data_IF_793124431081
#
_entry.id   IF_793124431081
#
_cell.length_a   1.000
_cell.length_b   1.000
_cell.length_c   1.000
_cell.angle_alpha   90.00
_cell.angle_beta   90.00
_cell.angle_gamma   90.00
#
_symmetry.space_group_name_H-M   'P 1'
#
loop_
_entity.id
_entity.type
_entity.pdbx_description
1 polymer ?
#
# COMPACT_ATOMS: atom_id res chain seq x y z
N UNK A 1 25.15 -9.54 1.73
CA UNK A 1 24.11 -9.36 2.00
C UNK A 1 23.69 -10.37 3.27
N UNK A 2 23.93 -9.85 4.69
CA UNK A 2 23.82 -10.51 5.50
C UNK A 2 21.82 -11.17 6.32
N UNK A 3 22.01 -12.06 6.96
CA UNK A 3 20.82 -12.55 6.90
C UNK A 3 19.45 -11.81 7.47
N UNK A 4 20.06 -11.04 8.63
CA UNK A 4 19.44 -9.76 8.99
C UNK A 4 18.97 -8.73 7.71
N UNK A 5 19.74 -8.53 6.91
CA UNK A 5 19.87 -7.76 5.78
C UNK A 5 18.62 -8.59 4.80
N UNK A 6 18.62 -9.59 4.32
CA UNK A 6 17.86 -10.50 3.81
C UNK A 6 16.63 -10.67 3.97
N UNK A 7 16.44 -11.00 5.39
CA UNK A 7 15.09 -10.93 5.98
C UNK A 7 14.39 -9.58 6.29
N UNK A 8 15.30 -8.81 6.10
CA UNK A 8 14.60 -7.00 6.31
C UNK A 8 13.71 -6.80 4.76
N UNK A 9 14.53 -7.32 4.11
CA UNK A 9 13.97 -6.77 2.34
C UNK A 9 13.06 -7.51 1.98
N UNK A 10 12.89 -9.06 2.67
CA UNK A 10 11.68 -10.11 2.45
C UNK A 10 10.39 -9.44 3.48
N UNK A 11 10.79 -8.93 4.39
CA UNK A 11 9.55 -8.47 5.40
C UNK A 11 9.18 -7.31 4.15
N UNK A 12 10.08 -5.69 4.06
CA UNK A 12 9.14 -4.99 3.24
C UNK A 12 8.63 -5.00 2.48
N UNK A 13 9.00 -6.18 1.42
CA UNK A 13 8.47 -6.91 0.14
C UNK A 13 7.10 -7.10 -0.09
N UNK A 14 6.63 -8.19 1.22
CA UNK A 14 5.50 -8.44 1.48
C UNK A 14 4.84 -7.53 2.15
N UNK A 15 5.06 -6.80 3.29
CA UNK A 15 4.54 -5.91 3.69
C UNK A 15 3.82 -4.32 2.83
N UNK A 16 4.78 -4.53 1.39
CA UNK A 16 4.55 -3.16 0.72
C UNK A 16 3.33 -3.86 -0.08
N UNK A 17 3.13 -5.21 -0.58
CA UNK A 17 2.41 -5.88 -1.27
C UNK A 17 0.48 -6.10 -0.20
N UNK A 18 1.03 -6.73 1.33
CA UNK A 18 -0.32 -6.37 2.03
C UNK A 18 -0.89 -5.17 1.78
N UNK A 19 -0.03 -4.15 2.44
CA UNK A 19 -0.54 -2.59 2.32
C UNK A 19 -0.93 -2.07 0.81
N UNK A 20 -0.04 -2.51 -0.17
CA UNK A 20 -1.27 -2.12 -1.44
C UNK A 20 -2.57 -2.68 -1.36
N UNK A 21 -2.90 -4.16 -1.18
CA UNK A 21 -3.73 -4.60 -1.01
C UNK A 21 -4.94 -4.12 -0.51
N UNK A 22 -4.57 -3.71 0.62
CA UNK A 22 -5.62 -2.74 1.88
C UNK A 22 -5.93 -1.74 1.34
N UNK A 23 -5.11 -0.73 0.61
CA UNK A 23 -5.16 0.55 -0.08
C UNK A 23 -6.42 0.79 -1.17
N UNK A 24 -6.46 -0.50 -2.26
CA UNK A 24 -6.99 -0.98 -3.20
C UNK A 24 -8.73 -1.26 -2.63
N UNK A 25 -8.79 -1.98 -1.22
CA UNK A 25 -9.91 -2.44 -0.74
C UNK A 25 -10.75 -1.17 -0.07
N UNK A 26 -9.77 -0.16 1.07
CA UNK A 26 -10.47 0.88 1.54
C UNK A 26 -10.79 2.17 0.47
N UNK A 27 -9.98 2.14 -1.11
CA UNK A 27 -10.66 3.14 -1.80
C UNK A 27 -11.83 2.51 -2.60
N UNK A 28 -12.13 1.29 -2.79
CA UNK A 28 -13.29 0.48 -3.95
C UNK A 28 -14.25 0.77 -3.01
N UNK A 29 -14.62 0.86 -1.04
CA UNK A 29 -15.34 0.86 -0.44
C UNK A 29 -15.65 2.25 -0.25
N UNK A 30 -14.70 3.19 -0.15
CA UNK A 30 -14.77 4.96 -0.06
C UNK A 30 -16.05 5.24 -1.46
N UNK A 31 -15.59 4.67 -2.94
CA UNK A 31 -15.97 5.19 -3.38
C UNK A 31 -17.16 4.93 -3.76
N UNK A 32 -17.60 3.60 -3.62
CA UNK A 32 -18.52 2.80 -3.35
C UNK A 32 -19.83 3.64 -1.85
N UNK A 33 -19.62 3.93 -1.34
CA UNK A 33 -19.80 4.59 0.48
C UNK A 33 -20.25 6.02 -0.07
N UNK A 34 -19.93 7.04 -1.08
CA UNK A 34 -20.05 7.83 -1.78
C UNK A 34 -20.96 8.36 -2.95
N UNK A 35 -20.88 7.52 -3.68
CA UNK A 35 -21.88 7.24 -4.49
C UNK A 35 -21.60 8.08 -5.72
N UNK A 36 -20.38 8.63 -5.63
CA UNK A 36 -19.68 9.30 -6.82
C UNK A 36 -19.63 8.53 -8.22
N UNK A 37 -19.37 8.81 -9.22
CA UNK A 37 -18.81 7.94 -10.36
C UNK A 37 -16.92 9.21 -10.54
N UNK A 38 -16.69 7.71 -10.38
CA UNK A 38 -15.46 7.87 -11.01
C UNK A 38 -15.39 7.97 -12.61
N UNK A 39 -14.34 8.52 -13.24
CA UNK A 39 -14.25 8.14 -14.69
C UNK A 39 -13.59 6.65 -14.71
N UNK A 40 -14.14 6.29 -15.83
CA UNK A 40 -13.56 4.85 -15.62
C UNK A 40 -12.04 4.44 -16.62
N UNK A 41 -11.70 5.57 -17.43
CA UNK A 41 -10.18 5.63 -17.23
C UNK A 41 -8.99 5.88 -16.20
N UNK A 42 -9.87 6.60 -15.05
CA UNK A 42 -8.96 6.70 -14.07
C UNK A 42 -8.95 4.93 -12.62
N UNK A 43 -10.25 4.68 -12.93
CA UNK A 43 -10.21 3.22 -11.88
C UNK A 43 -9.13 2.76 -13.24
N UNK A 44 -9.67 1.97 -14.12
CA UNK A 44 -8.33 1.54 -15.10
C UNK A 44 -6.92 1.45 -14.87
N UNK A 45 -6.64 2.57 -14.93
CA UNK A 45 -5.54 2.88 -15.14
C UNK A 45 -4.79 2.69 -13.68
N UNK A 46 -5.52 2.64 -12.69
CA UNK A 46 -5.08 2.24 -11.12
C UNK A 46 -4.73 0.71 -10.98
N UNK A 47 -6.06 -0.23 -11.47
CA UNK A 47 -6.13 -1.48 -11.56
C UNK A 47 -5.00 -2.06 -12.41
N UNK A 48 -4.28 -1.38 -13.38
CA UNK A 48 -3.50 -1.42 -14.34
C UNK A 48 -2.00 -0.94 -13.72
N UNK A 49 -2.16 -0.29 -13.45
CA UNK A 49 -0.89 0.36 -12.48
C UNK A 49 -0.45 -0.41 -11.11
N UNK A 50 -1.56 -0.95 -10.31
CA UNK A 50 -1.55 -1.50 -9.07
C UNK A 50 -1.02 -3.43 -9.75
N UNK A 51 -1.59 -3.80 -10.88
CA UNK A 51 -1.25 -5.14 -11.14
C UNK A 51 0.14 -4.75 -12.13
N UNK A 52 0.70 -4.05 -12.29
CA UNK A 52 2.18 -3.65 -13.02
C UNK A 52 3.05 -3.80 -11.86
N UNK A 53 2.71 -2.98 -10.62
CA UNK A 53 3.49 -2.79 -9.65
C UNK A 53 3.74 -4.11 -8.71
N UNK A 54 2.91 -5.33 -8.64
CA UNK A 54 2.84 -6.28 -8.02
C UNK A 54 3.47 -7.24 -9.15
N UNK A 55 3.62 -6.97 -10.00
CA UNK A 55 4.61 -7.68 -11.11
C UNK A 55 6.15 -7.70 -10.82
N UNK A 56 6.34 -6.25 -10.88
CA UNK A 56 7.52 -5.47 -10.03
C UNK A 56 8.14 -6.54 -8.87
N UNK A 57 7.27 -6.43 -8.33
CA UNK A 57 7.76 -6.82 -6.57
C UNK A 57 8.02 -7.99 -6.90
N UNK A 58 7.06 -8.76 -7.60
CA UNK A 58 7.67 -10.38 -7.87
C UNK A 58 8.70 -10.36 -8.54
N UNK A 59 8.98 -9.99 -9.74
CA UNK A 59 10.41 -9.90 -10.31
C UNK A 59 11.26 -9.75 -9.58
N UNK A 60 11.69 -8.36 -8.90
CA UNK A 60 12.45 -7.89 -7.57
C UNK A 60 13.05 -9.26 -6.84
N UNK A 61 11.77 -10.19 -6.43
CA UNK A 61 11.88 -10.78 -5.11
C UNK A 61 13.08 -12.40 -5.88
N UNK A 62 12.24 -12.51 -7.02
CA UNK A 62 12.79 -13.83 -7.97
C UNK A 62 13.95 -13.43 -8.04
N UNK A 63 14.27 -11.96 -8.78
CA UNK A 63 15.96 -11.84 -9.29
C UNK A 63 16.74 -11.72 -8.15
N UNK A 64 16.64 -10.95 -7.26
CA UNK A 64 17.54 -10.95 -6.43
C UNK A 64 17.72 -11.99 -4.94
N UNK A 65 16.67 -13.36 -4.65
CA UNK A 65 16.77 -13.84 -3.77
C UNK A 65 16.27 -15.43 -4.62
N UNK A 66 16.28 -15.49 -5.47
CA UNK A 66 15.10 -16.90 -6.56
C UNK A 66 14.03 -17.59 -5.56
N UNK A 67 13.39 -16.44 -4.61
CA UNK A 67 12.21 -16.97 -4.20
C UNK A 67 11.00 -15.84 -5.13
N UNK A 68 10.04 -16.60 -4.77
CA UNK A 68 8.59 -15.29 -4.75
C UNK A 68 8.36 -15.03 -3.57
N UNK A 69 7.78 -13.91 -3.11
CA UNK A 69 7.04 -13.60 -2.27
C UNK A 69 7.07 -14.35 -0.81
N UNK A 70 7.31 -15.18 -0.66
CA UNK A 70 7.34 -15.98 0.35
C UNK A 70 8.40 -16.56 1.87
N UNK A 71 7.92 -16.27 2.44
CA UNK A 71 9.13 -17.08 3.52
C UNK A 71 10.00 -15.91 4.45
N UNK A 72 9.70 -14.77 5.20
CA UNK A 72 10.12 -13.87 5.79
C UNK A 72 9.93 -14.65 7.33
N UNK A 73 10.95 -15.25 7.74
CA UNK A 73 10.86 -15.91 8.92
C UNK A 73 10.73 -14.04 10.08
N UNK A 74 10.08 -14.31 11.10
CA UNK A 74 9.56 -13.36 12.31
C UNK A 74 10.87 -13.14 13.20
N UNK A 75 12.07 -13.86 12.79
CA UNK A 75 13.31 -13.64 13.48
C UNK A 75 14.09 -12.91 12.28
N UNK A 76 15.26 -11.85 13.19
CA UNK A 76 16.37 -11.16 12.03
C UNK A 76 15.47 -10.21 11.48
N UNK A 77 14.71 -8.95 11.78
CA UNK A 77 14.63 -8.28 11.18
C UNK A 77 14.77 -6.90 11.83
N UNK A 78 15.09 -5.93 11.21
CA UNK A 78 15.71 -4.46 11.86
C UNK A 78 14.17 -3.83 12.35
N UNK A 79 14.64 -3.81 14.06
CA UNK A 79 13.17 -3.26 14.78
C UNK A 79 12.13 -2.40 14.01
N UNK A 80 13.24 -0.78 13.62
CA UNK A 80 12.50 0.37 13.15
C UNK A 80 11.22 0.03 12.15
N UNK A 81 12.09 -0.86 11.30
CA UNK A 81 11.50 -0.97 10.12
C UNK A 81 10.28 -1.85 10.16
N UNK A 82 10.01 -2.89 11.28
CA UNK A 82 9.46 -3.86 11.79
C UNK A 82 8.00 -2.94 12.09
N UNK A 83 8.45 -2.19 13.00
CA UNK A 83 7.36 -1.24 13.67
C UNK A 83 6.78 -0.72 12.95
N UNK A 84 7.06 -0.29 12.12
CA UNK A 84 6.49 1.47 11.39
C UNK A 84 6.01 0.36 10.31
N UNK A 85 6.16 -0.56 9.68
CA UNK A 85 5.57 -1.33 8.86
C UNK A 85 4.52 -1.84 9.51
N UNK A 86 4.36 -2.58 10.78
CA UNK A 86 3.21 -3.51 11.28
C UNK A 86 1.98 -1.94 11.65
N UNK A 87 2.78 -1.26 12.30
CA UNK A 87 1.88 0.07 12.50
C UNK A 87 0.59 0.29 11.32
N UNK A 88 1.59 0.73 10.12
CA UNK A 88 0.53 0.98 8.71
C UNK A 88 -0.09 -0.37 8.39
N UNK A 89 0.28 -1.36 8.59
CA UNK A 89 -0.74 -2.65 8.31
C UNK A 89 -1.89 -2.63 9.68
N UNK A 90 -1.28 -2.45 10.55
CA UNK A 90 -2.52 -2.03 11.82
C UNK A 90 -3.68 -1.29 11.19
N UNK A 91 -3.11 -0.06 11.23
CA UNK A 91 -4.38 0.82 10.66
C UNK A 91 -4.62 0.44 9.90
N UNK A 92 -4.28 0.41 8.12
CA UNK A 92 -5.38 0.13 7.14
C UNK A 92 -6.41 -1.05 7.41
N UNK A 93 -5.80 -2.13 8.10
CA UNK A 93 -6.66 -3.06 8.67
C UNK A 93 -8.12 -2.63 9.34
N UNK A 94 -7.72 -1.87 10.48
CA UNK A 94 -8.42 -0.84 11.12
C UNK A 94 -9.71 -0.05 10.51
N UNK A 95 -9.13 0.80 9.82
CA UNK A 95 -9.43 1.45 8.73
C UNK A 95 -10.98 1.03 7.59
N UNK A 96 -10.22 -0.23 7.34
CA UNK A 96 -10.84 -0.99 6.35
C UNK A 96 -11.92 -1.74 7.03
N UNK A 97 -12.29 -2.19 8.26
CA UNK A 97 -12.59 -2.97 9.14
C UNK A 97 -13.91 -2.44 9.86
N UNK A 98 -13.45 -0.93 9.57
CA UNK A 98 -14.62 -0.37 10.76
C UNK A 98 -15.54 0.25 9.55
N UNK A 99 -14.95 0.59 8.52
CA UNK A 99 -15.38 1.38 7.15
C UNK A 99 -16.62 0.17 6.69
N UNK A 100 -16.01 -0.96 6.74
CA UNK A 100 -17.21 -2.38 6.51
C UNK A 100 -18.31 -2.45 7.61
N UNK A 101 -18.16 -2.39 8.55
CA UNK A 101 -18.93 -2.40 9.76
C UNK A 101 -19.71 -1.53 9.73
N UNK A 102 -19.42 -0.15 9.23
CA UNK A 102 -20.78 0.85 9.48
C UNK A 102 -21.33 0.42 7.61
N UNK A 103 -21.11 0.56 6.99
CA UNK A 103 -21.78 0.26 5.80
C UNK A 103 -22.46 -0.68 5.79
N UNK A 104 -22.20 -2.08 6.69
CA UNK A 104 -23.61 -3.11 7.12
C UNK A 104 -24.43 -2.70 7.79
N UNK A 105 -24.74 -1.38 8.97
CA UNK A 105 -25.01 -0.86 9.77
C UNK A 105 -26.10 0.03 8.97
N UNK A 106 -25.63 0.55 7.80
CA UNK A 106 -26.53 1.60 7.29
C UNK A 106 -26.02 1.87 6.05
N UNK A 107 -27.09 1.49 4.95
CA UNK A 107 -26.87 1.18 3.40
C UNK A 107 -26.15 2.89 2.89
N UNK A 108 -26.10 3.89 3.83
CA UNK A 108 -25.51 5.24 3.20
C UNK A 108 -24.18 5.54 4.08
N UNK A 109 -23.34 5.98 4.25
CA UNK A 109 -22.86 6.98 5.12
C UNK A 109 -22.63 8.55 4.80
N UNK A 110 -23.95 8.85 5.96
CA UNK A 110 -24.11 10.13 5.82
C UNK A 110 -22.30 11.48 5.47
N UNK A 111 -23.20 12.31 4.88
CA UNK A 111 -21.34 13.59 4.58
C UNK A 111 -20.50 13.26 5.70
N UNK A 112 -20.57 13.27 6.85
CA UNK A 112 -19.72 13.96 8.02
C UNK A 112 -19.06 12.59 8.06
N UNK A 113 -19.91 11.29 8.53
CA UNK A 113 -18.94 10.66 8.31
C UNK A 113 -18.28 9.61 7.24
N UNK A 114 -18.31 10.17 6.26
CA UNK A 114 -17.69 9.74 4.52
C UNK A 114 -16.70 11.07 4.90
N UNK A 115 -17.06 11.86 5.32
CA UNK A 115 -15.58 13.21 5.15
C UNK A 115 -14.39 12.17 6.13
N UNK A 116 -14.88 12.17 7.28
CA UNK A 116 -13.79 11.18 8.22
C UNK A 116 -13.19 10.04 7.85
N UNK A 117 -13.69 9.38 6.80
CA UNK A 117 -13.24 8.16 6.72
C UNK A 117 -12.53 8.65 5.51
N UNK A 118 -12.85 9.78 4.05
CA UNK A 118 -11.63 10.12 3.44
C UNK A 118 -10.37 10.80 3.93
N UNK A 119 -10.52 11.74 5.07
CA UNK A 119 -9.84 12.06 5.98
C UNK A 119 -8.93 11.28 6.83
N UNK A 120 -9.28 9.94 6.74
CA UNK A 120 -8.42 8.82 7.65
C UNK A 120 -7.79 7.87 6.75
N UNK A 121 -8.11 7.88 5.47
CA UNK A 121 -7.52 7.26 4.32
C UNK A 121 -6.53 8.35 3.51
N UNK A 122 -6.76 9.34 3.84
CA UNK A 122 -5.79 10.26 2.87
C UNK A 122 -4.34 10.64 3.93
N UNK A 123 -4.51 10.61 5.25
CA UNK A 123 -3.62 10.58 6.17
C UNK A 123 -2.79 9.01 6.38
N UNK A 124 -3.38 7.75 5.93
CA UNK A 124 -3.45 6.42 5.66
C UNK A 124 -2.19 6.20 4.49
N UNK A 125 -2.71 6.99 3.69
CA UNK A 125 -1.93 7.12 2.40
C UNK A 125 -0.49 8.14 2.46
N UNK A 126 -0.69 9.05 3.28
CA UNK A 126 0.54 9.73 3.36
C UNK A 126 1.58 8.68 4.21
N UNK A 127 1.00 8.34 4.82
CA UNK A 127 1.68 7.58 6.20
C UNK A 127 2.33 6.43 5.57
N UNK A 128 1.64 6.22 4.71
CA UNK A 128 2.31 4.65 3.76
C UNK A 128 2.81 5.02 3.25
N UNK A 129 3.17 6.62 2.20
CA UNK A 129 4.46 6.92 1.25
C UNK A 129 5.85 7.04 2.58
N UNK A 130 5.68 7.43 2.98
CA UNK A 130 6.95 8.20 4.16
C UNK A 130 7.29 6.72 4.21
N UNK A 131 6.84 5.38 4.82
CA UNK A 131 7.31 4.19 5.16
C UNK A 131 8.01 3.53 3.63
N UNK A 132 7.32 3.34 2.91
CA UNK A 132 7.55 2.97 1.74
C UNK A 132 9.04 3.44 1.27
N UNK A 133 8.38 4.49 1.28
CA UNK A 133 9.89 5.62 0.88
C UNK A 133 11.53 5.28 1.89
N UNK A 134 11.02 5.21 3.05
CA UNK A 134 12.32 4.64 3.68
C UNK A 134 12.78 3.43 3.39
N UNK A 135 11.56 2.02 3.38
CA UNK A 135 11.83 0.71 2.95
C UNK A 135 12.51 0.66 1.89
N UNK A 136 12.14 1.45 0.74
CA UNK A 136 12.92 1.48 -0.91
C UNK A 136 14.23 2.08 -0.28
N UNK A 137 14.54 3.11 -0.09
CA UNK A 137 15.72 3.78 0.50
C UNK A 137 16.33 2.39 1.38
N UNK A 138 16.10 1.39 2.14
CA UNK A 138 16.80 0.40 2.91
C UNK A 138 16.83 -0.86 1.63
N UNK A 139 16.52 -1.02 0.88
CA UNK A 139 16.56 -2.10 -0.17
C UNK A 139 17.56 -1.38 -1.26
N UNK A 140 17.40 -0.33 -1.65
CA UNK A 140 18.72 0.36 -2.25
C UNK A 140 20.06 0.22 -1.88
N UNK A 141 19.82 0.25 -0.38
CA UNK A 141 21.25 0.49 0.27
C UNK A 141 21.91 -1.00 0.35
N UNK A 142 21.19 -1.75 -0.36
CA UNK A 142 21.66 -3.16 -0.03
C UNK A 142 21.36 -4.28 -1.31
N UNK A 143 20.99 -4.19 -1.94
CA UNK A 143 20.38 -4.63 -3.16
C UNK A 143 21.21 -3.81 -4.65
N UNK A 144 21.98 -4.68 -5.47
CA UNK A 144 23.06 -4.55 -6.51
C UNK A 144 22.41 -3.82 -7.89
N UNK A 145 21.29 -3.93 -8.43
CA UNK A 145 20.04 -3.34 -9.34
C UNK A 145 19.41 -2.28 -9.38
N UNK A 146 19.96 -0.83 -9.54
CA UNK A 146 19.34 -0.15 -10.12
C UNK A 146 17.96 -0.19 -10.47
N UNK A 147 17.67 -0.56 -11.71
CA UNK A 147 16.81 -0.90 -12.35
C UNK A 147 15.64 -1.69 -11.80
N UNK A 148 15.52 -2.50 -11.04
CA UNK A 148 14.43 -3.40 -10.34
C UNK A 148 13.90 -2.44 -9.09
N UNK A 149 14.79 -1.91 -8.34
CA UNK A 149 14.57 -0.67 -7.85
C UNK A 149 13.74 0.33 -8.09
N UNK A 150 13.85 0.80 -9.04
CA UNK A 150 13.15 1.95 -9.77
C UNK A 150 11.58 1.55 -10.38
N UNK A 151 11.56 0.52 -10.43
CA UNK A 151 10.17 -0.40 -10.53
C UNK A 151 9.55 -0.35 -9.58
N UNK A 152 10.28 -0.23 -7.95
CA UNK A 152 9.37 -0.31 -6.59
C UNK A 152 8.59 0.87 -6.26
N UNK A 153 9.54 2.19 -6.79
CA UNK A 153 9.18 3.07 -6.75
C UNK A 153 7.91 4.03 -7.51
N UNK A 154 7.59 2.95 -8.43
CA UNK A 154 5.88 3.46 -9.42
C UNK A 154 4.89 3.13 -8.20
N UNK A 155 5.25 2.95 -7.03
CA UNK A 155 4.30 3.07 -6.40
C UNK A 155 3.68 4.25 -5.41
N UNK A 156 4.47 5.33 -5.88
CA UNK A 156 4.53 6.50 -5.98
C UNK A 156 3.59 7.48 -6.28
N UNK A 157 3.61 7.45 -7.82
CA UNK A 157 2.61 7.60 -8.33
C UNK A 157 1.53 7.52 -8.73
N UNK A 158 1.03 5.89 -8.10
CA UNK A 158 0.20 5.16 -7.95
C UNK A 158 -1.06 6.01 -6.66
N UNK A 159 0.24 5.98 -5.99
CA UNK A 159 -0.74 6.65 -4.17
C UNK A 159 -1.12 8.19 -4.67
N UNK A 160 -0.49 9.06 -5.42
CA UNK A 160 -0.60 10.29 -5.78
C UNK A 160 -2.18 10.05 -6.57
N UNK A 161 -1.94 9.62 -7.69
CA UNK A 161 -3.20 9.39 -8.31
C UNK A 161 -4.09 9.28 -7.63
N UNK A 162 -4.32 7.88 -6.72
CA UNK A 162 -5.55 8.32 -5.90
C UNK A 162 -5.75 9.28 -4.85
N UNK A 163 -4.62 10.01 -4.29
CA UNK A 163 -5.08 11.55 -3.66
C UNK A 163 -5.41 12.30 -4.45
N UNK A 164 -5.15 12.93 -5.72
CA UNK A 164 -5.34 13.86 -6.61
C UNK A 164 -6.68 13.81 -7.64
N UNK A 165 -6.80 12.14 -7.94
CA UNK A 165 -8.14 11.82 -8.99
C UNK A 165 -9.00 11.65 -8.53
N UNK A 166 -9.34 11.11 -7.15
CA UNK A 166 -10.69 10.76 -6.05
C UNK A 166 -10.47 11.00 -5.05
N UNK A 167 -9.66 11.44 -4.00
CA UNK A 167 -9.77 12.21 -2.68
C UNK A 167 -10.47 13.35 -2.45
N UNK A 168 -9.56 14.13 -3.77
CA UNK A 168 -10.28 15.51 -3.71
C UNK A 168 -11.51 16.02 -4.44
N UNK A 169 -11.71 15.11 -6.01
CA UNK A 169 -13.08 14.83 -6.06
C UNK A 169 -14.30 14.34 -4.99
N UNK A 170 -13.89 13.76 -3.93
CA UNK A 170 -14.84 12.99 -3.19
C UNK A 170 -15.15 13.83 -1.65
N UNK A 171 -14.63 15.19 -1.57
CA UNK A 171 -14.48 15.89 -0.44
C UNK A 171 -15.78 17.07 -0.45
#
# INVERSE_FOLDING_TARGET
MNNVEQNTIFFILHSIRKNSEYIIKILNVIIKASGEKIEPEDEERIVSDFKKFKKSLLNFSKFNFGTTLNLCTKKYIKHEIQKDTLTISNNSIELYSSLQKKLKMSDKLNRIYLKKYIDSFNNLLNNTNNVFNNNIKYIRKYSTKQAYIDDLEQIFPIIDLIKTKFLEKLV
#
